data_IF_191231872865
#
_entry.id   IF_191231872865
#
_cell.length_a   1.000
_cell.length_b   1.000
_cell.length_c   1.000
_cell.angle_alpha   90.00
_cell.angle_beta   90.00
_cell.angle_gamma   90.00
#
_symmetry.space_group_name_H-M   'P 1'
#
loop_
_entity.id
_entity.type
_entity.pdbx_description
1 polymer ?
#
# COMPACT_ATOMS: atom_id res chain seq x y z
N UNK A 1 -26.61 -1.92 5.64
CA UNK A 1 -25.27 -2.57 5.57
C UNK A 1 -23.78 -1.68 5.76
N UNK A 2 -23.02 -2.20 6.61
CA UNK A 2 -21.72 -1.86 7.10
C UNK A 2 -20.32 -2.34 6.78
N UNK A 3 -19.49 -1.70 6.70
CA UNK A 3 -18.10 -1.82 6.41
C UNK A 3 -17.10 -2.17 7.28
N UNK A 4 -16.29 -2.78 7.60
CA UNK A 4 -14.77 -2.65 8.09
C UNK A 4 -13.67 -1.32 7.26
N UNK A 5 -13.32 -0.85 7.75
CA UNK A 5 -12.56 0.55 6.93
C UNK A 5 -11.27 0.06 8.04
N UNK A 6 -10.02 -0.28 7.29
CA UNK A 6 -8.45 -0.48 7.32
C UNK A 6 -7.76 0.61 6.81
N UNK A 7 -7.20 1.34 8.00
CA UNK A 7 -6.02 2.27 7.60
C UNK A 7 -4.85 1.43 8.10
N UNK A 8 -3.69 2.31 7.13
CA UNK A 8 -2.00 1.87 7.20
C UNK A 8 -2.39 0.43 7.49
N UNK A 9 -2.77 -0.18 6.55
CA UNK A 9 -2.72 -1.89 6.22
C UNK A 9 -1.44 -1.95 6.19
N UNK A 10 -0.61 -1.82 5.41
CA UNK A 10 0.51 -2.34 5.45
C UNK A 10 1.08 -2.68 6.25
N UNK A 11 0.95 -2.18 7.28
CA UNK A 11 1.57 -2.85 8.49
C UNK A 11 0.66 -4.01 9.42
N UNK A 12 0.12 -4.71 8.84
CA UNK A 12 -0.93 -5.50 9.13
C UNK A 12 0.16 -7.35 9.18
N UNK A 13 0.53 -8.03 9.75
CA UNK A 13 1.03 -9.12 9.80
C UNK A 13 -0.10 -10.24 8.50
N UNK A 14 0.27 -11.48 7.98
CA UNK A 14 0.22 -12.51 7.44
C UNK A 14 -1.53 -12.96 8.14
N UNK A 15 -1.14 -12.84 9.19
CA UNK A 15 -2.26 -13.46 10.08
C UNK A 15 -3.31 -12.63 10.01
N UNK A 16 -3.30 -11.31 10.60
CA UNK A 16 -4.30 -10.34 10.17
C UNK A 16 -5.03 -10.11 8.94
N UNK A 17 -4.02 -10.02 8.24
CA UNK A 17 -5.05 -10.02 6.45
C UNK A 17 -5.43 -11.38 6.09
N UNK A 18 -5.30 -12.40 6.81
CA UNK A 18 -5.69 -13.79 6.59
C UNK A 18 -7.33 -13.38 7.56
N UNK A 19 -7.46 -13.23 9.01
CA UNK A 19 -8.49 -12.50 9.66
C UNK A 19 -9.46 -11.90 8.95
N UNK A 20 -9.17 -10.70 8.14
CA UNK A 20 -10.07 -9.98 7.27
C UNK A 20 -10.63 -11.04 6.28
N UNK A 21 -9.48 -11.56 5.79
CA UNK A 21 -10.81 -11.98 4.81
C UNK A 21 -11.62 -13.32 5.01
N UNK A 22 -11.45 -13.90 6.54
CA UNK A 22 -12.55 -14.71 7.00
C UNK A 22 -13.57 -13.92 7.37
N UNK A 23 -13.81 -12.55 7.89
CA UNK A 23 -14.46 -11.36 8.33
C UNK A 23 -15.23 -11.28 6.95
N UNK A 24 -14.83 -10.75 5.34
CA UNK A 24 -15.60 -11.36 4.52
C UNK A 24 -16.33 -12.60 4.43
N UNK A 25 -15.42 -13.70 4.16
CA UNK A 25 -16.13 -14.63 4.09
C UNK A 25 -17.42 -15.29 5.04
N UNK A 26 -17.44 -14.76 6.02
CA UNK A 26 -17.74 -15.88 7.20
C UNK A 26 -19.09 -14.95 7.40
N UNK A 27 -18.50 -13.60 7.93
CA UNK A 27 -19.50 -12.10 7.90
C UNK A 27 -20.39 -11.50 7.29
N UNK A 28 -19.56 -11.93 6.11
CA UNK A 28 -20.00 -11.10 4.61
C UNK A 28 -20.14 -9.61 5.12
N UNK A 29 -19.33 -9.42 5.65
CA UNK A 29 -19.17 -8.06 5.82
C UNK A 29 -17.77 -7.38 5.04
N UNK A 30 -18.09 -6.45 4.31
CA UNK A 30 -17.34 -6.18 3.17
C UNK A 30 -15.89 -4.75 4.11
N UNK A 31 -14.71 -5.44 3.80
CA UNK A 31 -13.25 -5.06 4.37
C UNK A 31 -12.92 -3.62 3.57
N UNK A 32 -12.49 -3.10 3.76
CA UNK A 32 -11.51 -2.09 3.04
C UNK A 32 -10.54 -1.37 3.30
N UNK A 33 -9.40 -1.70 2.59
CA UNK A 33 -7.98 -1.92 3.22
C UNK A 33 -6.76 -0.63 2.85
N UNK A 34 -6.70 0.53 3.14
CA UNK A 34 -5.94 1.61 2.82
C UNK A 34 -4.71 1.49 2.82
N UNK A 35 -3.28 1.67 1.98
CA UNK A 35 -2.09 1.59 2.97
C UNK A 35 -1.68 1.60 1.53
N UNK A 36 -0.05 2.03 2.38
CA UNK A 36 1.25 1.82 0.89
C UNK A 36 1.26 0.68 0.33
N UNK A 37 1.48 0.31 -1.10
CA UNK A 37 2.10 -0.87 -1.51
C UNK A 37 3.56 -1.48 -0.65
N UNK A 38 4.26 0.06 -1.23
CA UNK A 38 5.74 -0.50 -0.82
C UNK A 38 6.57 0.54 -0.03
N UNK A 39 7.64 0.22 0.85
CA UNK A 39 8.61 1.07 1.23
C UNK A 39 8.78 2.37 0.08
N UNK A 40 10.02 2.92 0.90
CA UNK A 40 10.38 4.19 0.16
C UNK A 40 12.30 3.51 -0.74
N UNK A 41 12.06 2.08 -0.64
CA UNK A 41 13.37 0.95 -1.27
C UNK A 41 12.80 0.55 -2.12
N UNK A 42 11.30 0.83 -2.74
CA UNK A 42 10.16 -0.02 -3.56
C UNK A 42 10.20 -1.64 -3.35
N UNK A 43 10.40 -1.84 -1.80
CA UNK A 43 10.07 -3.41 -1.59
C UNK A 43 8.39 -3.45 -0.90
N UNK A 44 8.29 -4.60 -1.20
CA UNK A 44 6.37 -4.59 -0.71
C UNK A 44 6.73 -4.76 1.35
N UNK A 45 5.69 -3.69 1.14
CA UNK A 45 5.48 -4.16 3.03
C UNK A 45 4.86 -5.32 3.19
N UNK A 46 4.78 -5.88 4.35
CA UNK A 46 4.07 -7.60 4.55
C UNK A 46 2.76 -7.64 4.52
N UNK A 47 1.82 -6.55 5.33
CA UNK A 47 0.38 -6.40 4.77
C UNK A 47 0.35 -6.36 3.17
N UNK A 48 0.95 -5.48 2.96
CA UNK A 48 0.27 -4.77 1.55
C UNK A 48 1.03 -6.53 0.48
N UNK A 49 1.75 -7.27 0.91
CA UNK A 49 2.21 -8.31 -0.13
C UNK A 49 1.48 -9.27 -0.15
N UNK A 50 0.50 -9.62 1.45
CA UNK A 50 -0.56 -10.41 1.67
C UNK A 50 -2.01 -10.22 1.05
N UNK A 51 -2.16 -8.93 1.07
CA UNK A 51 -3.49 -8.03 0.35
C UNK A 51 -3.66 -8.44 -0.67
N UNK A 52 -1.97 -7.97 -1.73
CA UNK A 52 -2.13 -7.77 -3.26
C UNK A 52 -2.03 -9.20 -3.39
N UNK A 53 -2.05 -10.54 -2.70
CA UNK A 53 -2.10 -11.88 -2.93
C UNK A 53 -3.63 -12.23 -2.62
N UNK A 54 -4.47 -11.83 -2.20
CA UNK A 54 -5.49 -12.17 -1.75
C UNK A 54 -6.90 -11.37 -1.53
N UNK A 55 -7.18 -9.99 -1.95
CA UNK A 55 -7.90 -9.07 -2.43
C UNK A 55 -8.78 -9.39 -3.40
N UNK A 56 -9.89 -9.41 -3.45
CA UNK A 56 -10.83 -9.82 -4.44
C UNK A 56 -10.58 -8.46 -5.38
N UNK A 57 -10.55 -7.49 -5.30
CA UNK A 57 -10.32 -5.90 -5.96
C UNK A 57 -8.93 -5.15 -5.01
N UNK A 58 -8.37 -4.67 -6.26
CA UNK A 58 -7.30 -3.70 -6.00
C UNK A 58 -6.78 -2.24 -6.99
N UNK A 59 -7.24 -1.37 -6.35
CA UNK A 59 -7.47 -0.18 -7.01
C UNK A 59 -6.23 0.22 -6.64
N UNK A 60 -5.21 0.85 -7.37
CA UNK A 60 -4.46 1.97 -6.95
C UNK A 60 -4.72 3.42 -7.21
N UNK A 61 -4.78 3.92 -5.93
CA UNK A 61 -4.91 5.51 -5.72
C UNK A 61 -3.47 6.00 -6.63
N UNK A 62 -3.59 7.16 -7.69
CA UNK A 62 -2.87 7.78 -8.46
C UNK A 62 -2.57 9.21 -7.38
N UNK A 63 -1.24 9.46 -7.25
CA UNK A 63 -0.66 10.64 -6.29
C UNK A 63 -0.16 11.39 -7.79
N UNK A 64 0.33 12.93 -8.13
CA UNK A 64 0.77 13.69 -8.54
C UNK A 64 2.27 13.83 -7.95
N UNK A 65 3.46 13.81 -8.90
CA UNK A 65 4.88 13.81 -8.42
C UNK A 65 4.70 15.31 -8.57
N UNK A 66 5.78 16.19 -7.84
CA UNK A 66 6.36 17.49 -8.44
C UNK A 66 6.37 17.69 -9.70
N UNK A 67 7.10 17.19 -10.09
CA UNK A 67 7.27 17.24 -11.49
C UNK A 67 6.01 16.84 -12.58
N UNK A 68 4.81 16.87 -12.34
CA UNK A 68 3.99 16.44 -12.64
C UNK A 68 3.49 15.38 -13.20
N UNK A 69 4.40 14.26 -13.52
CA UNK A 69 4.02 13.05 -13.91
C UNK A 69 3.32 12.34 -12.64
N UNK A 70 3.12 10.88 -13.00
CA UNK A 70 2.29 9.74 -11.93
C UNK A 70 3.52 9.55 -11.08
N UNK A 71 3.27 10.24 -9.59
CA UNK A 71 3.76 9.31 -8.68
C UNK A 71 3.69 7.38 -8.48
N UNK A 72 4.74 7.53 -8.46
CA UNK A 72 4.96 6.18 -8.24
C UNK A 72 5.81 5.18 -7.51
N UNK A 73 6.49 5.96 -6.53
CA UNK A 73 6.86 5.83 -5.53
C UNK A 73 7.46 7.14 -4.53
N UNK A 74 7.63 6.43 -2.88
CA UNK A 74 7.26 7.57 -1.72
C UNK A 74 8.96 7.59 -1.80
N UNK A 75 9.24 8.75 -1.73
CA UNK A 75 10.34 9.79 -1.61
C UNK A 75 10.57 9.67 0.02
N UNK A 76 11.76 9.47 0.88
CA UNK A 76 12.15 9.65 1.98
C UNK A 76 12.89 10.80 1.98
N UNK A 77 13.25 11.52 2.18
CA UNK A 77 13.89 13.13 2.79
C UNK A 77 14.79 13.07 4.03
N UNK A 78 15.89 13.39 3.72
CA UNK A 78 16.42 14.24 5.28
C UNK A 78 16.45 15.29 5.53
N UNK A 79 16.92 16.02 7.00
CA UNK A 79 16.57 16.86 7.73
C UNK A 79 16.83 18.32 6.54
N UNK A 80 17.97 18.13 5.38
CA UNK A 80 18.39 19.43 4.54
C UNK A 80 17.32 19.03 3.39
N UNK A 81 15.90 17.63 3.03
CA UNK A 81 15.35 17.64 2.01
C UNK A 81 15.97 17.12 0.58
N UNK A 82 17.49 16.53 0.84
CA UNK A 82 18.04 15.78 -0.17
C UNK A 82 17.52 14.43 0.51
N UNK A 83 17.20 13.83 -0.61
CA UNK A 83 16.94 12.28 -1.32
C UNK A 83 18.25 11.42 -1.09
N UNK A 84 17.85 10.31 -0.38
CA UNK A 84 18.81 9.04 -0.35
C UNK A 84 18.98 8.79 -2.31
N UNK A 85 20.39 8.74 -2.90
CA UNK A 85 21.03 8.48 -4.00
C UNK A 85 20.07 7.64 -5.00
N UNK A 86 19.12 6.28 -4.18
CA UNK A 86 18.94 5.30 -5.02
C UNK A 86 17.45 6.08 -6.00
N UNK A 87 16.66 7.27 -5.53
CA UNK A 87 15.52 7.18 -5.86
C UNK A 87 15.19 8.02 -7.35
N UNK A 88 16.40 8.38 -8.20
CA UNK A 88 16.37 8.87 -9.19
C UNK A 88 16.42 8.08 -10.78
N UNK A 89 16.57 6.50 -10.10
CA UNK A 89 16.47 5.73 -11.29
C UNK A 89 14.35 5.76 -11.43
N UNK A 90 14.40 6.70 -12.42
CA UNK A 90 12.86 6.66 -13.01
C UNK A 90 12.53 4.79 -13.91
N UNK A 91 12.54 4.33 -12.78
CA UNK A 91 12.13 2.85 -13.29
C UNK A 91 10.97 2.94 -14.88
N UNK A 92 11.48 3.22 -16.05
CA UNK A 92 10.23 3.45 -17.13
C UNK A 92 9.98 2.04 -16.43
N UNK A 93 8.55 1.83 -16.53
CA UNK A 93 7.21 0.88 -17.18
C UNK A 93 7.17 1.09 -18.47
#
# INVERSE_FOLDING_TARGET
>A
MGCVLVDEAQFLTRAQVWQLSEVVDQLRIPVLCYGLRTDFRGELFEGSQYLLAWADEMQEIKTICHSGKKATMTVRVDEHGHAPRRVQEDHPR
#
